data_IF_843327103072
#
_entry.id   IF_843327103072
#
_cell.length_a   1.000
_cell.length_b   1.000
_cell.length_c   1.000
_cell.angle_alpha   90.00
_cell.angle_beta   90.00
_cell.angle_gamma   90.00
#
_symmetry.space_group_name_H-M   'P 1'
#
loop_
_entity.id
_entity.type
_entity.pdbx_description
1 polymer ?
#
# COMPACT_ATOMS: atom_id res chain seq x y z
N UNK A 1 -19.72 -2.57 13.25
CA UNK A 1 -19.53 -1.41 13.46
C UNK A 1 -20.50 -0.03 12.90
N UNK A 2 -21.20 0.62 13.32
CA UNK A 2 -22.42 1.39 12.48
C UNK A 2 -21.46 2.79 12.02
N UNK A 3 -21.86 3.46 11.09
CA UNK A 3 -21.17 3.87 9.67
C UNK A 3 -20.67 5.63 10.75
N UNK A 4 -21.52 5.91 11.53
CA UNK A 4 -20.97 6.84 12.29
C UNK A 4 -20.02 6.64 13.50
N UNK A 5 -19.85 5.08 14.14
CA UNK A 5 -18.73 5.23 14.75
C UNK A 5 -17.55 5.19 13.62
N UNK A 6 -17.75 4.54 12.37
CA UNK A 6 -15.89 4.49 11.45
C UNK A 6 -16.37 6.16 11.95
N UNK A 7 -17.05 7.21 10.95
CA UNK A 7 -16.54 8.36 11.08
C UNK A 7 -16.11 9.03 12.29
N UNK A 8 -16.64 9.48 13.50
CA UNK A 8 -16.18 9.30 14.96
C UNK A 8 -14.72 8.92 15.33
N UNK A 9 -14.46 7.33 14.89
CA UNK A 9 -13.03 6.82 14.89
C UNK A 9 -11.66 7.41 13.90
N UNK A 10 -12.62 7.17 13.09
CA UNK A 10 -11.43 8.11 11.79
C UNK A 10 -11.04 9.53 11.83
N UNK A 11 -12.01 10.47 13.00
CA UNK A 11 -11.73 11.76 13.27
C UNK A 11 -10.48 11.93 14.69
N UNK A 12 -11.16 11.10 15.39
CA UNK A 12 -10.25 10.34 16.70
C UNK A 12 -8.41 10.25 16.11
N UNK A 13 -8.50 9.13 15.30
CA UNK A 13 -7.21 9.01 14.55
C UNK A 13 -6.46 9.51 14.08
N UNK A 14 -7.34 10.92 13.37
CA UNK A 14 -6.53 12.31 12.54
C UNK A 14 -6.30 13.32 13.88
N UNK A 15 -7.16 13.91 14.68
CA UNK A 15 -6.88 14.64 15.79
C UNK A 15 -5.45 13.94 16.29
N UNK A 16 -5.83 12.73 16.70
CA UNK A 16 -4.69 12.39 17.80
C UNK A 16 -3.17 12.36 17.10
N UNK A 17 -2.90 11.99 15.75
CA UNK A 17 -2.31 12.14 14.30
C UNK A 17 -1.52 13.56 15.01
N UNK A 18 -3.03 14.31 14.80
CA UNK A 18 -2.28 16.49 14.66
C UNK A 18 -1.71 16.20 16.00
N UNK A 19 -2.04 15.74 17.47
CA UNK A 19 -1.93 16.17 18.59
C UNK A 19 -0.48 15.63 18.93
N UNK A 20 -0.35 14.17 18.60
CA UNK A 20 1.48 13.69 18.64
C UNK A 20 2.40 14.59 17.80
N UNK A 21 2.01 14.88 16.15
CA UNK A 21 2.84 15.91 15.57
C UNK A 21 3.27 17.30 16.13
N UNK A 22 2.35 18.03 16.91
CA UNK A 22 2.49 19.25 17.55
C UNK A 22 3.98 19.11 18.43
N UNK A 23 4.72 18.63 19.45
CA UNK A 23 5.56 17.93 19.76
C UNK A 23 6.28 17.78 18.83
N UNK A 24 6.42 16.61 18.28
CA UNK A 24 7.20 16.48 17.26
C UNK A 24 7.60 17.25 16.25
N UNK A 25 6.95 18.80 16.19
CA UNK A 25 7.33 19.67 14.84
C UNK A 25 8.78 19.89 14.52
N UNK A 26 9.40 20.15 15.63
CA UNK A 26 11.08 20.25 15.26
C UNK A 26 11.35 19.50 14.67
N UNK A 27 12.01 18.23 14.95
CA UNK A 27 12.15 16.67 14.42
C UNK A 27 11.59 16.50 13.07
N UNK A 28 10.30 16.52 12.59
CA UNK A 28 9.35 16.03 11.55
C UNK A 28 9.78 17.10 10.86
N UNK A 29 10.35 18.68 10.91
CA UNK A 29 10.55 19.54 10.04
C UNK A 29 12.60 18.89 9.56
N UNK A 30 12.93 18.77 10.31
CA UNK A 30 14.45 19.20 10.21
C UNK A 30 14.83 17.27 9.71
N UNK A 31 14.08 16.22 10.09
CA UNK A 31 14.29 14.42 10.06
C UNK A 31 13.58 13.92 8.76
N UNK A 32 14.33 14.28 7.62
CA UNK A 32 13.12 13.30 6.39
C UNK A 32 12.84 12.07 6.67
N UNK A 33 14.00 11.30 6.81
CA UNK A 33 13.36 10.35 7.51
C UNK A 33 12.18 9.75 8.54
N UNK A 34 12.48 10.67 9.34
CA UNK A 34 11.53 10.50 10.52
C UNK A 34 10.10 10.63 10.58
N UNK A 35 10.02 12.22 9.47
CA UNK A 35 8.81 12.18 8.84
C UNK A 35 8.50 10.91 7.45
N UNK A 36 9.01 10.26 7.16
CA UNK A 36 8.83 9.25 6.26
C UNK A 36 8.06 8.02 7.38
N UNK A 37 9.03 7.68 8.21
CA UNK A 37 8.43 6.83 9.37
C UNK A 37 7.34 7.63 9.93
N UNK A 38 7.36 8.46 10.27
CA UNK A 38 6.20 9.05 10.92
C UNK A 38 4.42 9.12 10.30
N UNK A 39 4.85 9.30 9.21
CA UNK A 39 3.84 9.15 7.57
C UNK A 39 3.39 7.65 7.74
N UNK A 40 3.96 7.03 7.22
CA UNK A 40 3.94 5.57 7.00
C UNK A 40 2.88 4.79 8.52
N UNK A 41 3.51 5.31 9.99
CA UNK A 41 3.09 4.55 11.09
C UNK A 41 1.65 5.33 11.09
N UNK A 42 1.16 6.44 11.10
CA UNK A 42 -0.50 6.69 11.03
C UNK A 42 -0.68 6.28 10.07
N UNK A 43 -0.40 6.37 9.11
CA UNK A 43 -1.26 5.93 7.50
C UNK A 43 -1.33 4.24 7.66
N UNK A 44 -0.73 3.23 7.97
CA UNK A 44 -0.98 2.21 8.33
C UNK A 44 -2.21 2.44 9.58
N UNK A 45 -1.95 2.52 10.61
CA UNK A 45 -2.71 2.91 11.69
C UNK A 45 -4.60 3.44 11.18
N UNK A 46 -4.30 4.34 10.17
CA UNK A 46 -5.59 4.89 9.79
C UNK A 46 -6.48 3.92 8.76
N UNK A 47 -5.24 3.28 8.13
CA UNK A 47 -5.98 2.29 7.09
C UNK A 47 -6.29 0.94 7.52
N UNK A 48 -5.45 0.22 8.82
CA UNK A 48 -6.43 -0.92 9.62
C UNK A 48 -7.53 -0.54 9.95
N UNK A 49 -8.03 0.43 10.57
CA UNK A 49 -9.47 1.41 11.07
C UNK A 49 -10.56 1.13 9.54
N UNK A 50 -9.98 1.62 8.45
CA UNK A 50 -10.93 2.19 7.28
C UNK A 50 -10.98 0.31 6.69
N UNK A 51 -10.12 -0.09 6.94
CA UNK A 51 -9.87 -1.45 6.14
C UNK A 51 -11.11 -1.98 5.52
N UNK A 52 -12.24 -1.99 6.07
CA UNK A 52 -13.57 -2.60 5.77
C UNK A 52 -14.37 -2.00 4.60
N UNK A 53 -14.07 -0.46 4.81
CA UNK A 53 -14.09 0.46 3.80
C UNK A 53 -13.27 0.56 2.41
N UNK A 54 -12.24 -0.24 2.51
CA UNK A 54 -11.51 -0.07 1.38
C UNK A 54 -11.74 -1.65 0.50
N UNK A 55 -11.36 -2.55 1.32
CA UNK A 55 -11.77 -4.01 1.00
C UNK A 55 -12.47 -4.04 -0.11
N UNK A 56 -13.88 -3.56 -0.33
CA UNK A 56 -14.66 -4.11 -1.27
C UNK A 56 -14.37 -3.53 -2.63
N UNK A 57 -13.83 -1.88 -2.79
CA UNK A 57 -13.17 -1.51 -4.09
C UNK A 57 -11.83 -2.16 -4.29
N UNK A 58 -11.13 -2.15 -3.58
CA UNK A 58 -9.41 -2.87 -3.67
C UNK A 58 -9.84 -4.27 -4.24
N UNK A 59 -10.93 -4.91 -4.10
CA UNK A 59 -11.20 -6.44 -4.72
C UNK A 59 -11.90 -6.47 -5.63
N UNK A 60 -12.66 -5.31 -6.08
CA UNK A 60 -13.10 -5.23 -7.50
C UNK A 60 -12.89 -4.66 -8.43
N UNK A 61 -11.61 -3.67 -8.28
CA UNK A 61 -10.45 -3.31 -9.08
C UNK A 61 -9.73 -4.19 -9.50
N UNK A 62 -9.43 -5.46 -8.20
CA UNK A 62 -8.10 -6.25 -8.43
C UNK A 62 -8.51 -7.58 -9.12
N UNK A 63 -10.26 -7.92 -8.82
CA UNK A 63 -11.04 -9.24 -10.03
C UNK A 63 -10.58 -8.69 -11.29
N UNK A 64 -10.58 -7.36 -11.60
CA UNK A 64 -10.51 -7.50 -13.30
C UNK A 64 -9.28 -7.75 -13.78
N UNK A 65 -8.27 -8.03 -13.21
CA UNK A 65 -6.77 -8.61 -13.39
C UNK A 65 -7.54 -10.46 -14.05
N UNK A 66 -8.18 -10.32 -13.44
CA UNK A 66 -8.62 -12.13 -14.06
C UNK A 66 -8.95 -12.02 -15.57
N UNK A 67 -9.73 -11.08 -15.87
CA UNK A 67 -10.65 -11.34 -17.04
C UNK A 67 -9.22 -10.25 -18.51
N UNK A 68 -7.97 -9.80 -17.93
CA UNK A 68 -7.03 -9.69 -18.53
C UNK A 68 -6.03 -10.85 -19.12
N UNK A 69 -5.05 -10.69 -20.41
CA UNK A 69 -4.86 -11.31 -21.44
C UNK A 69 -3.44 -10.43 -21.67
N UNK A 70 -2.46 -11.31 -21.05
CA UNK A 70 -1.21 -10.83 -21.74
C UNK A 70 -0.96 -10.34 -23.27
N UNK A 71 -0.39 -9.37 -24.09
CA UNK A 71 0.09 -9.59 -25.47
C UNK A 71 1.26 -9.48 -25.23
N UNK A 72 2.31 -10.00 -24.02
CA UNK A 72 3.34 -10.14 -24.16
C UNK A 72 3.24 -11.98 -24.23
N UNK A 73 3.79 -12.83 -25.45
CA UNK A 73 4.00 -14.52 -25.71
C UNK A 73 4.52 -14.94 -24.71
N UNK A 74 5.43 -14.69 -23.63
CA UNK A 74 6.14 -15.35 -22.41
C UNK A 74 5.45 -14.85 -21.68
N UNK A 75 4.36 -13.99 -20.96
CA UNK A 75 3.17 -14.02 -20.24
C UNK A 75 2.43 -14.47 -20.39
N UNK A 76 1.39 -14.85 -21.63
CA UNK A 76 0.64 -15.16 -22.15
C UNK A 76 0.73 -16.92 -22.13
N UNK A 77 2.00 -16.97 -22.12
CA UNK A 77 1.84 -18.55 -22.12
C UNK A 77 2.08 -19.07 -20.73
N UNK A 78 2.50 -18.18 -19.79
CA UNK A 78 2.72 -18.28 -18.43
C UNK A 78 1.17 -18.52 -17.67
N UNK A 79 0.16 -17.42 -18.34
CA UNK A 79 -0.92 -17.06 -17.65
C UNK A 79 -0.50 -15.75 -16.65
N UNK A 80 0.45 -14.91 -17.06
CA UNK A 80 0.56 -14.04 -16.46
C UNK A 80 0.67 -12.72 -16.66
N UNK A 81 0.06 -11.94 -16.02
CA UNK A 81 -0.14 -10.24 -16.24
C UNK A 81 0.71 -9.57 -15.79
N UNK A 82 1.64 -8.29 -16.28
CA UNK A 82 1.98 -7.45 -15.36
C UNK A 82 1.36 -6.49 -14.83
N UNK A 83 1.62 -5.92 -13.16
CA UNK A 83 0.67 -4.98 -12.71
C UNK A 83 1.49 -4.38 -12.30
N UNK A 84 1.81 -2.96 -12.51
CA UNK A 84 1.95 -1.71 -12.08
C UNK A 84 1.36 -0.93 -10.97
N UNK A 85 1.73 -0.65 -9.60
CA UNK A 85 0.92 -0.05 -8.62
C UNK A 85 2.05 1.37 -8.29
N UNK A 86 0.92 2.05 -8.64
CA UNK A 86 1.93 3.54 -7.96
C UNK A 86 1.10 4.41 -6.57
N UNK A 87 1.98 4.40 -5.51
CA UNK A 87 1.63 4.62 -4.27
C UNK A 87 1.10 3.34 -3.64
N UNK A 88 2.10 2.26 -3.99
CA UNK A 88 1.95 1.00 -3.21
C UNK A 88 2.22 0.84 -1.72
N UNK A 89 2.12 2.01 -1.41
CA UNK A 89 2.37 1.77 0.65
C UNK A 89 2.86 0.52 0.85
N UNK A 90 2.23 0.02 1.87
CA UNK A 90 2.56 -1.57 2.44
C UNK A 90 2.04 -2.42 2.08
N UNK A 91 1.72 -2.45 1.13
CA UNK A 91 0.84 -2.91 -0.08
C UNK A 91 -0.15 -3.64 0.55
N UNK A 92 -1.66 -2.78 0.54
CA UNK A 92 -2.62 -3.42 1.21
C UNK A 92 -3.67 -3.67 0.12
N UNK A 93 -3.06 -3.82 -1.42
CA UNK A 93 -3.55 -3.95 -2.42
C UNK A 93 -3.05 -5.89 -3.10
N UNK A 94 -2.08 -6.07 -2.09
CA UNK A 94 -1.85 -7.56 -2.35
C UNK A 94 -2.70 -8.60 -1.87
N UNK A 95 -3.46 -8.64 -1.09
CA UNK A 95 -4.09 -9.87 -0.54
C UNK A 95 -5.26 -10.12 -1.41
N UNK A 96 -5.67 -9.06 -2.25
CA UNK A 96 -6.69 -9.11 -3.58
C UNK A 96 -6.24 -9.51 -4.56
N UNK A 97 -5.18 -9.75 -4.80
CA UNK A 97 -4.75 -10.20 -6.11
C UNK A 97 -4.49 -12.01 -6.29
N UNK A 98 -6.12 -12.28 -6.78
CA UNK A 98 -6.32 -13.88 -7.25
C UNK A 98 -5.89 -14.48 -7.99
N UNK A 99 -4.99 -14.03 -8.86
CA UNK A 99 -4.01 -14.75 -10.10
C UNK A 99 -2.61 -14.53 -10.22
N UNK A 100 -1.79 -14.98 -11.00
CA UNK A 100 -0.31 -15.08 -11.24
C UNK A 100 0.10 -13.57 -11.79
N UNK A 101 0.57 -12.87 -10.92
CA UNK A 101 1.30 -11.77 -11.60
C UNK A 101 2.55 -11.35 -11.86
N UNK A 102 3.16 -10.57 -12.12
CA UNK A 102 4.39 -10.21 -12.54
C UNK A 102 3.73 -8.36 -12.22
N UNK A 103 4.64 -8.38 -10.25
CA UNK A 103 4.38 -7.04 -9.99
C UNK A 103 4.97 -6.42 -9.70
N UNK A 104 4.91 -4.63 -10.00
CA UNK A 104 6.14 -4.13 -9.90
C UNK A 104 5.88 -2.48 -9.43
N UNK A 105 6.15 -1.89 -8.31
CA UNK A 105 5.69 -0.99 -7.43
C UNK A 105 6.53 0.24 -7.33
N UNK A 106 5.82 1.04 -7.67
CA UNK A 106 6.81 2.83 -6.84
C UNK A 106 5.87 3.11 -5.29
N UNK A 107 6.80 3.66 -5.19
CA UNK A 107 6.58 4.18 -3.48
C UNK A 107 7.83 4.72 -2.91
N UNK A 108 7.76 6.06 -2.68
CA UNK A 108 9.22 6.35 -2.56
C UNK A 108 9.55 6.18 -1.01
N UNK A 109 8.64 5.92 -0.29
CA UNK A 109 8.50 6.10 1.48
C UNK A 109 9.30 4.62 1.61
N UNK A 110 10.41 4.41 2.02
CA UNK A 110 11.05 3.43 2.22
C UNK A 110 10.65 3.00 3.07
N UNK A 111 10.03 3.56 3.91
CA UNK A 111 9.27 3.13 5.87
C UNK A 111 8.40 1.90 5.54
N UNK A 112 7.83 1.87 4.47
CA UNK A 112 6.32 1.36 3.70
C UNK A 112 7.02 -0.21 3.82
N UNK A 113 8.60 -0.73 3.61
CA UNK A 113 9.26 -1.63 3.03
C UNK A 113 8.96 -3.03 4.13
N UNK A 114 8.91 -2.66 5.61
CA UNK A 114 9.18 -3.88 6.33
C UNK A 114 7.63 -4.50 5.95
N UNK A 115 6.73 -3.84 6.38
CA UNK A 115 5.33 -4.37 5.63
C UNK A 115 5.10 -4.81 4.63
N UNK A 116 5.54 -4.24 3.59
CA UNK A 116 5.01 -4.40 2.12
C UNK A 116 5.68 -6.16 2.24
N UNK A 117 6.88 -6.27 2.57
CA UNK A 117 7.36 -7.69 2.34
C UNK A 117 6.72 -8.70 2.79
N UNK A 118 6.19 -8.22 4.10
CA UNK A 118 4.97 -9.07 4.76
C UNK A 118 3.82 -9.33 4.28
N UNK A 119 3.52 -8.22 3.89
CA UNK A 119 2.23 -8.60 2.98
C UNK A 119 2.48 -9.46 1.42
N UNK A 120 3.32 -8.90 0.88
CA UNK A 120 4.01 -10.13 0.09
C UNK A 120 4.22 -11.00 0.35
N UNK A 121 5.16 -11.83 1.22
CA UNK A 121 5.19 -12.89 1.30
C UNK A 121 3.62 -13.69 1.51
N UNK A 122 2.92 -13.33 2.07
CA UNK A 122 1.42 -13.44 2.68
C UNK A 122 0.48 -14.19 1.09
N UNK A 123 1.09 -13.29 0.25
CA UNK A 123 0.21 -13.62 -1.44
C UNK A 123 1.23 -14.27 -2.15
N UNK A 124 1.23 -15.82 -3.04
CA UNK A 124 2.31 -16.29 -3.84
C UNK A 124 1.45 -16.19 -5.14
N UNK A 125 1.50 -15.75 -5.54
CA UNK A 125 0.44 -14.98 -6.67
C UNK A 125 0.84 -14.05 -7.23
N UNK A 126 2.01 -13.20 -6.01
CA UNK A 126 2.50 -11.80 -6.34
C UNK A 126 4.08 -12.10 -6.74
N UNK A 127 4.59 -12.30 -8.06
CA UNK A 127 6.10 -12.50 -8.67
C UNK A 127 6.66 -10.75 -8.32
N UNK A 128 7.32 -10.79 -7.93
CA UNK A 128 8.39 -9.38 -8.30
C UNK A 128 9.49 -9.89 -9.32
N UNK A 129 9.28 -9.26 -10.46
CA UNK A 129 10.71 -8.99 -11.32
C UNK A 129 11.42 -8.09 -10.91
N UNK A 130 12.29 -8.25 -10.49
CA UNK A 130 13.23 -6.85 -9.54
C UNK A 130 13.22 -5.88 -10.40
N UNK A 131 12.53 -4.81 -9.62
CA UNK A 131 12.71 -3.26 -10.28
C UNK A 131 12.36 -2.55 -9.27
N UNK A 132 13.41 -1.88 -8.68
CA UNK A 132 13.42 -0.73 -7.61
C UNK A 132 13.70 0.61 -8.02
N UNK A 133 13.06 1.49 -8.40
CA UNK A 133 12.79 2.83 -8.90
C UNK A 133 13.20 3.87 -7.55
N UNK A 134 14.10 4.01 -7.02
CA UNK A 134 14.20 4.39 -6.08
C UNK A 134 14.30 5.75 -6.49
N UNK A 135 13.28 6.78 -6.20
CA UNK A 135 13.33 8.20 -6.40
C UNK A 135 14.68 8.73 -5.24
N UNK A 136 14.95 9.22 -6.25
CA UNK A 136 16.06 10.79 -5.52
C UNK A 136 15.34 11.77 -5.09
N UNK A 137 15.06 11.95 -3.70
CA UNK A 137 15.06 13.41 -3.42
C UNK A 137 16.09 14.49 -3.90
N UNK A 138 15.33 15.30 -4.87
CA UNK A 138 15.80 16.20 -5.91
C UNK A 138 16.17 17.39 -4.01
#
# INVERSE_FOLDING_TARGET
>A
MNRLMYIFLSHAVLAFSFLCGVPLLPVLVVHHRFQQWYFAYFYELTQRVWDKGYALPRRSVLARLDDLESQDSSLKSRGVVRLLEVGAAYGPNLEFVGRPVEYWKVEPNTAFEPTFQKNLAANPMVGIPFVQVAGKSL
#
